data_IF_985238073094
#
_entry.id   IF_985238073094
#
_cell.length_a   1.000
_cell.length_b   1.000
_cell.length_c   1.000
_cell.angle_alpha   90.00
_cell.angle_beta   90.00
_cell.angle_gamma   90.00
#
_symmetry.space_group_name_H-M   'P 1'
#
loop_
_entity.id
_entity.type
_entity.pdbx_description
1 polymer ?
#
# COMPACT_ATOMS: atom_id res chain seq x y z
N UNK A 1 1.94 12.70 -15.56
CA UNK A 1 2.26 12.20 -14.13
C UNK A 1 3.09 10.80 -14.06
N UNK A 2 4.46 11.82 -13.42
CA UNK A 2 5.58 10.10 -13.46
C UNK A 2 4.91 9.17 -12.35
N UNK A 3 4.74 7.78 -12.93
CA UNK A 3 4.37 6.38 -12.34
C UNK A 3 4.72 6.26 -10.58
N UNK A 4 5.66 7.26 -10.04
CA UNK A 4 5.96 7.76 -8.51
C UNK A 4 5.00 8.86 -8.24
N UNK A 5 4.56 9.65 -9.03
CA UNK A 5 3.46 10.68 -8.36
C UNK A 5 2.61 9.95 -8.79
N UNK A 6 2.02 8.91 -9.60
CA UNK A 6 0.81 8.24 -9.38
C UNK A 6 0.08 7.47 -8.10
N UNK A 7 1.67 6.64 -7.72
CA UNK A 7 1.30 6.23 -6.27
C UNK A 7 1.05 7.09 -5.29
N UNK A 8 1.96 7.63 -4.98
CA UNK A 8 1.98 9.02 -3.97
C UNK A 8 0.49 9.47 -4.25
N UNK A 9 -0.49 9.98 -5.22
CA UNK A 9 -1.53 10.23 -5.18
C UNK A 9 -2.70 8.93 -4.85
N UNK A 10 -2.21 7.90 -5.38
CA UNK A 10 -2.91 6.42 -4.86
C UNK A 10 -3.45 6.79 -3.44
N UNK A 11 -2.06 6.49 -2.66
CA UNK A 11 -2.11 6.58 -1.32
C UNK A 11 -2.76 7.38 -0.48
N UNK A 12 -2.26 8.80 -0.76
CA UNK A 12 -2.78 10.06 -0.26
C UNK A 12 -4.30 9.87 -0.02
N UNK A 13 -5.09 9.57 -1.85
CA UNK A 13 -6.88 9.85 -1.83
C UNK A 13 -7.15 8.44 -1.21
N UNK A 14 -6.79 6.91 -1.95
CA UNK A 14 -7.33 6.33 -1.53
C UNK A 14 -7.03 5.51 -0.18
N UNK A 15 -5.53 5.17 0.18
CA UNK A 15 -5.25 4.55 1.48
C UNK A 15 -5.57 5.81 2.86
N UNK A 16 -4.90 6.48 2.66
CA UNK A 16 -4.80 7.53 3.61
C UNK A 16 -6.71 8.37 3.94
N UNK A 17 -7.20 8.81 2.86
CA UNK A 17 -8.65 9.24 2.87
C UNK A 17 -9.63 7.96 2.96
N UNK A 18 -9.33 6.93 3.10
CA UNK A 18 -9.93 5.45 2.72
C UNK A 18 -11.35 6.12 1.75
N UNK A 19 -11.07 6.33 0.60
CA UNK A 19 -12.11 6.90 -0.15
C UNK A 19 -11.42 6.45 -1.97
N UNK A 20 -12.10 4.96 -2.20
CA UNK A 20 -12.65 4.40 -3.47
C UNK A 20 -13.11 4.93 -4.97
N UNK A 21 -13.90 6.11 -4.37
CA UNK A 21 -14.66 6.41 -5.76
C UNK A 21 -13.96 6.85 -6.77
N UNK A 22 -12.48 7.29 -6.87
CA UNK A 22 -12.08 7.47 -8.25
C UNK A 22 -11.02 6.41 -8.51
N UNK A 23 -11.37 4.97 -8.04
CA UNK A 23 -10.57 3.67 -8.11
C UNK A 23 -9.89 3.74 -9.71
N UNK A 24 -11.11 3.92 -10.40
CA UNK A 24 -11.14 3.53 -11.88
C UNK A 24 -9.57 4.43 -12.32
N UNK A 25 -9.24 5.59 -11.91
CA UNK A 25 -7.98 6.29 -12.28
C UNK A 25 -6.99 5.92 -11.81
N UNK A 26 -6.74 4.97 -10.85
CA UNK A 26 -5.49 4.51 -10.29
C UNK A 26 -5.01 2.81 -10.89
N UNK A 27 -6.37 2.05 -11.06
CA UNK A 27 -5.95 1.04 -10.97
C UNK A 27 -6.60 0.51 -12.28
N UNK A 28 -5.92 -1.21 -13.10
CA UNK A 28 -6.60 -1.85 -14.26
C UNK A 28 -8.04 -2.79 -13.30
N UNK A 29 -8.77 -3.14 -14.13
CA UNK A 29 -9.64 -4.21 -13.87
C UNK A 29 -8.91 -4.92 -13.59
N UNK A 30 -8.18 -5.48 -14.35
CA UNK A 30 -7.26 -7.20 -14.10
C UNK A 30 -6.29 -7.07 -12.98
N UNK A 31 -6.01 -6.01 -12.33
CA UNK A 31 -5.24 -5.59 -11.48
C UNK A 31 -4.64 -7.11 -10.24
N UNK A 32 -3.17 -7.58 -10.36
CA UNK A 32 -2.78 -9.21 -10.21
C UNK A 32 -2.62 -8.72 -8.96
N UNK A 33 -3.08 -9.58 -7.86
CA UNK A 33 -2.56 -9.28 -6.37
C UNK A 33 -1.63 -10.40 -5.82
N UNK A 34 -0.43 -10.61 -5.51
CA UNK A 34 0.49 -11.48 -4.88
C UNK A 34 0.56 -11.67 -3.36
N UNK A 35 -0.27 -10.50 -2.77
CA UNK A 35 -0.46 -10.66 -1.35
C UNK A 35 -1.58 -11.81 -0.89
N UNK A 36 -1.47 -12.68 -0.18
CA UNK A 36 -2.31 -13.68 0.04
C UNK A 36 -3.62 -13.69 0.71
N UNK A 37 -3.29 -12.62 1.31
CA UNK A 37 -4.90 -12.10 2.59
C UNK A 37 -5.95 -10.77 1.28
N UNK A 38 -5.69 -10.88 0.22
CA UNK A 38 -6.53 -9.97 -0.70
C UNK A 38 -6.81 -10.78 -2.05
N UNK A 39 -8.19 -10.79 -2.47
CA UNK A 39 -8.10 -11.32 -3.63
C UNK A 39 -7.89 -10.22 -4.91
N UNK A 40 -7.66 -11.12 -6.23
CA UNK A 40 -6.83 -10.49 -6.73
C UNK A 40 -7.86 -9.94 -7.58
N UNK A 41 -7.60 -8.83 -8.87
CA UNK A 41 -8.73 -8.00 -9.66
C UNK A 41 -9.08 -6.41 -8.46
N UNK A 42 -9.75 -5.74 -9.57
CA UNK A 42 -9.93 -4.37 -9.01
C UNK A 42 -11.12 -4.70 -7.62
N UNK A 43 -11.95 -5.62 -8.20
CA UNK A 43 -13.13 -6.43 -7.39
C UNK A 43 -12.35 -6.65 -6.32
N UNK A 44 -11.42 -7.55 -6.66
CA UNK A 44 -10.75 -8.20 -4.96
C UNK A 44 -10.07 -6.73 -3.99
N UNK A 45 -9.28 -5.53 -4.70
CA UNK A 45 -8.75 -4.33 -3.72
C UNK A 45 -10.30 -3.72 -3.10
N UNK A 46 -11.74 -3.65 -3.87
CA UNK A 46 -12.63 -3.15 -3.33
C UNK A 46 -13.06 -3.93 -2.01
N UNK A 47 -13.37 -5.47 -2.45
CA UNK A 47 -13.48 -6.16 -1.00
C UNK A 47 -12.60 -6.41 0.15
N UNK A 48 -11.05 -6.03 -0.02
CA UNK A 48 -10.22 -6.20 0.78
C UNK A 48 -10.53 -4.74 1.07
N UNK A 49 -10.97 -3.95 1.14
CA UNK A 49 -10.53 -2.30 1.49
C UNK A 49 -12.02 -2.48 2.48
N UNK A 50 -13.10 -3.35 2.11
CA UNK A 50 -14.15 -2.81 3.48
C UNK A 50 -14.11 -3.25 4.88
N UNK A 51 -13.14 -3.91 4.53
CA UNK A 51 -12.56 -4.45 5.95
C UNK A 51 -11.59 -3.90 6.53
N UNK A 52 -9.92 -3.39 5.53
CA UNK A 52 -8.73 -2.70 5.88
C UNK A 52 -9.36 -1.09 6.34
N UNK A 53 -10.19 -0.94 5.54
CA UNK A 53 -10.60 0.78 6.32
C UNK A 53 -11.64 0.63 6.92
N UNK A 54 -11.94 -0.37 7.91
CA UNK A 54 -12.62 -0.28 8.76
C UNK A 54 -11.86 -0.14 10.38
N UNK A 55 -10.45 -0.08 10.09
CA UNK A 55 -9.39 -0.20 10.87
C UNK A 55 -8.52 0.83 11.00
N UNK A 56 -8.97 2.08 10.04
CA UNK A 56 -8.79 3.28 9.97
C UNK A 56 -7.46 3.30 9.69
N UNK A 57 -6.46 2.82 8.73
CA UNK A 57 -5.43 2.65 8.62
C UNK A 57 -4.74 4.29 8.02
N UNK A 58 -3.14 4.16 8.03
CA UNK A 58 -2.51 5.70 8.28
C UNK A 58 -1.13 5.25 7.87
N UNK A 59 -0.83 5.76 6.30
CA UNK A 59 0.35 5.55 5.83
C UNK A 59 1.11 6.52 5.90
N UNK A 60 2.16 6.32 6.52
CA UNK A 60 3.41 7.38 6.23
C UNK A 60 4.71 6.58 5.31
N UNK A 61 4.17 7.44 4.17
CA UNK A 61 5.56 6.99 3.59
C UNK A 61 6.95 7.22 3.76
N UNK A 62 7.58 6.55 3.90
CA UNK A 62 9.17 6.46 4.38
C UNK A 62 10.59 7.10 3.32
N UNK A 63 10.13 5.86 2.42
CA UNK A 63 10.50 5.81 1.01
C UNK A 63 9.84 5.34 0.08
N UNK A 64 10.50 5.91 -1.44
CA UNK A 64 9.36 5.84 -2.77
C UNK A 64 10.75 6.02 -3.22
N UNK A 65 10.27 4.94 -4.73
CA UNK A 65 11.51 4.82 -5.52
C UNK A 65 11.05 4.40 -6.90
N UNK A 66 11.72 4.85 -7.78
CA UNK A 66 11.03 3.80 -9.39
C UNK A 66 12.34 3.26 -10.16
N UNK A 67 11.83 2.45 -10.72
CA UNK A 67 12.62 1.60 -11.46
C UNK A 67 12.03 1.44 -13.07
N UNK A 68 11.93 1.99 -13.77
CA UNK A 68 11.32 1.50 -15.36
C UNK A 68 9.67 1.53 -14.90
N UNK A 69 9.28 0.76 -14.99
CA UNK A 69 7.42 0.28 -14.72
C UNK A 69 7.15 0.05 -13.46
N UNK A 70 8.55 -0.33 -12.69
CA UNK A 70 8.11 -0.96 -11.42
C UNK A 70 8.78 0.11 -10.32
N UNK A 71 7.33 0.69 -9.22
CA UNK A 71 7.62 1.68 -7.69
C UNK A 71 7.47 1.16 -6.77
N UNK A 72 8.23 0.88 -5.47
CA UNK A 72 8.51 1.09 -4.59
C UNK A 72 8.30 1.86 -3.25
N UNK A 73 7.24 1.07 -2.29
CA UNK A 73 7.28 2.49 -1.27
C UNK A 73 7.37 1.62 -0.10
N UNK A 74 8.51 1.34 0.56
CA UNK A 74 8.62 1.40 2.26
C UNK A 74 7.62 2.84 3.24
N UNK A 75 6.91 1.92 3.75
CA UNK A 75 5.42 2.68 4.63
C UNK A 75 5.57 2.41 6.04
N UNK A 76 5.44 3.16 6.82
CA UNK A 76 4.95 3.03 8.10
C UNK A 76 2.82 2.80 8.14
N UNK A 77 2.74 1.37 8.28
CA UNK A 77 0.78 1.47 8.78
C UNK A 77 0.90 1.81 9.95
N UNK A 78 0.21 2.74 10.14
CA UNK A 78 -0.83 2.13 11.95
C UNK A 78 -2.28 2.42 11.58
N UNK A 79 -2.80 0.89 12.59
CA UNK A 79 -4.01 1.03 12.63
C UNK A 79 -4.66 1.84 13.71
N UNK A 80 -5.96 1.76 13.97
CA UNK A 80 -6.90 2.91 15.20
C UNK A 80 -6.62 2.22 16.49
N UNK A 81 -6.21 0.34 16.42
CA UNK A 81 -6.09 -0.03 17.50
C UNK A 81 -4.60 -0.02 18.08
N UNK A 82 -3.85 0.84 17.56
CA UNK A 82 -2.55 0.98 17.52
C UNK A 82 -1.39 0.20 16.81
N UNK A 83 -1.64 -0.92 16.86
CA UNK A 83 -0.71 -2.51 15.33
C UNK A 83 -0.22 -1.20 14.40
N UNK A 84 1.23 -1.56 14.33
CA UNK A 84 1.62 -1.03 13.43
C UNK A 84 2.52 -2.00 12.71
N UNK A 85 2.37 -1.79 11.28
CA UNK A 85 2.78 -2.39 10.39
C UNK A 85 4.33 -2.02 9.46
N UNK A 86 5.02 -2.15 9.26
CA UNK A 86 6.18 -2.40 8.08
C UNK A 86 6.22 -2.67 6.83
N UNK A 87 5.81 -1.75 5.93
CA UNK A 87 5.80 -2.64 4.88
C UNK A 87 6.69 -1.86 3.83
N UNK A 88 6.87 -2.83 2.60
CA UNK A 88 7.30 -2.74 1.30
C UNK A 88 6.63 -3.15 0.49
N UNK A 89 5.53 -2.08 -0.46
CA UNK A 89 4.51 -2.61 -1.47
C UNK A 89 5.73 -2.31 -2.51
N UNK A 90 5.06 -3.35 -3.59
CA UNK A 90 5.58 -3.04 -5.55
C UNK A 90 4.61 -3.36 -6.19
N UNK A 91 4.69 -2.39 -6.88
CA UNK A 91 4.00 -1.94 -8.12
C UNK A 91 4.15 -2.33 -9.42
N UNK A 92 3.67 -2.82 -10.25
CA UNK A 92 3.94 -2.58 -11.93
C UNK A 92 3.01 -1.83 -12.43
N UNK A 93 3.18 -0.93 -12.63
CA UNK A 93 2.41 0.33 -13.71
C UNK A 93 2.33 -0.16 -14.94
N UNK A 94 1.08 0.32 -15.68
CA UNK A 94 0.69 -0.08 -16.95
C UNK A 94 -0.06 0.87 -17.44
N UNK A 95 0.08 0.95 -18.64
CA UNK A 95 -0.83 2.25 -19.01
C UNK A 95 -1.69 3.65 -18.42
N UNK A 96 -0.59 3.98 -17.03
CA UNK A 96 -0.89 4.49 -16.08
C UNK A 96 -1.52 4.61 -15.25
N UNK A 97 -1.38 3.43 -14.85
CA UNK A 97 -2.37 2.91 -13.63
C UNK A 97 -1.73 1.65 -13.29
N UNK A 98 -2.22 0.81 -11.72
CA UNK A 98 -1.46 0.03 -11.20
C UNK A 98 -1.98 -1.06 -11.42
N UNK A 99 -1.05 -2.15 -11.96
CA UNK A 99 -1.32 -3.18 -12.53
C UNK A 99 -1.33 -4.95 -12.04
N UNK A 100 0.09 -4.92 -11.32
CA UNK A 100 0.12 -5.80 -10.10
C UNK A 100 0.89 -4.93 -9.27
N UNK A 101 0.75 -5.91 -8.09
CA UNK A 101 1.32 -5.44 -6.52
C UNK A 101 1.72 -6.80 -5.75
N UNK A 102 3.25 -6.80 -5.39
CA UNK A 102 3.55 -7.30 -4.37
C UNK A 102 3.88 -7.22 -3.51
N UNK A 103 3.72 -7.54 -1.79
CA UNK A 103 4.39 -6.50 -0.86
C UNK A 103 4.95 -8.18 -0.23
N UNK A 104 5.57 -6.94 1.07
CA UNK A 104 6.89 -7.57 2.01
C UNK A 104 5.99 -6.99 3.46
N UNK A 105 5.41 -7.52 4.32
CA UNK A 105 4.81 -7.52 6.00
C UNK A 105 5.89 -7.70 7.11
N UNK A 106 6.10 -6.68 8.06
CA UNK A 106 6.49 -6.61 9.14
C UNK A 106 5.26 -6.68 10.15
N UNK A 107 4.77 -7.61 10.52
CA UNK A 107 3.42 -7.12 11.56
C UNK A 107 3.73 -6.36 12.88
N UNK A 108 2.87 -5.83 13.41
CA UNK A 108 3.00 -5.68 14.58
C UNK A 108 4.27 -4.96 15.30
N UNK A 109 5.28 -4.49 14.30
CA UNK A 109 6.13 -4.02 14.98
C UNK A 109 6.64 -3.28 16.40
N UNK A 110 5.05 -2.61 16.82
CA UNK A 110 5.05 -1.95 18.16
C UNK A 110 5.20 -2.77 19.25
N UNK A 111 5.45 -3.94 19.01
CA UNK A 111 5.71 -4.71 20.24
C UNK A 111 7.47 -5.46 19.90
N UNK A 112 7.87 -4.67 19.11
CA UNK A 112 9.22 -5.58 19.14
C UNK A 112 10.17 -4.42 20.32
N UNK A 113 10.84 -5.42 20.65
CA UNK A 113 12.25 -4.35 21.46
C UNK A 113 13.74 -4.94 20.76
N UNK A 114 13.52 -3.58 19.86
CA UNK A 114 15.19 -3.95 19.37
C UNK A 114 16.54 -3.73 19.91
N UNK A 115 17.66 -4.66 19.46
CA UNK A 115 18.78 -4.91 20.45
C UNK A 115 19.49 -3.66 19.85
N UNK A 116 19.21 -2.79 19.56
CA UNK A 116 19.79 -1.18 19.14
C UNK A 116 18.82 -0.05 19.56
N UNK A 117 19.70 1.06 19.34
CA UNK A 117 18.77 2.18 19.35
C UNK A 117 18.04 3.04 18.53
N UNK A 118 18.06 2.25 17.00
CA UNK A 118 17.59 3.08 16.22
C UNK A 118 16.11 2.83 15.93
N UNK A 119 15.89 3.76 15.33
CA UNK A 119 14.03 3.29 14.87
C UNK A 119 14.03 2.06 13.84
N UNK A 120 13.37 1.76 13.63
CA UNK A 120 12.60 0.75 12.32
C UNK A 120 12.00 1.26 11.41
N UNK A 121 11.79 2.40 11.34
CA UNK A 121 11.59 3.50 9.69
C UNK A 121 13.07 3.94 9.60
#
# INVERSE_FOLDING_TARGET
MTNKELVLKFYDEVFNNWDISNLDNYMKDNYIQHNPTAPSGKEGFVEFTKFFFSLKPHMDIIHIGEDGDIVYVFFKCTLENGAINKVCDIYRIEDGKLAEHWDVVEHNVQDIVPVHNNRLF
#
